data_IF_319629284988
#
_entry.id   IF_319629284988
#
_cell.length_a   1.000
_cell.length_b   1.000
_cell.length_c   1.000
_cell.angle_alpha   90.00
_cell.angle_beta   90.00
_cell.angle_gamma   90.00
#
_symmetry.space_group_name_H-M   'P 1'
#
loop_
_entity.id
_entity.type
_entity.pdbx_description
1 polymer ?
#
# COMPACT_ATOMS: atom_id res chain seq x y z
N UNK A 1 7.99 22.86 14.05
CA UNK A 1 7.22 23.44 13.13
C UNK A 1 7.69 21.93 12.49
N UNK A 2 7.72 20.44 12.75
CA UNK A 2 8.68 19.53 12.06
C UNK A 2 7.58 18.55 11.48
N UNK A 3 6.62 18.25 12.00
CA UNK A 3 5.11 17.32 11.50
C UNK A 3 4.79 17.57 10.43
N UNK A 4 4.53 18.76 9.90
CA UNK A 4 3.68 19.03 8.80
C UNK A 4 4.47 19.13 7.32
N UNK A 5 5.59 18.55 7.35
CA UNK A 5 6.50 18.28 6.19
C UNK A 5 6.66 16.77 6.05
N UNK A 6 6.95 16.14 7.28
CA UNK A 6 7.11 14.69 6.82
C UNK A 6 6.46 13.66 6.69
N UNK A 7 4.63 14.69 6.80
CA UNK A 7 3.38 13.57 6.22
C UNK A 7 3.54 13.26 4.50
N UNK A 8 3.67 14.13 3.51
CA UNK A 8 4.27 14.75 2.35
C UNK A 8 5.65 13.42 1.89
N UNK A 9 6.21 13.38 2.55
CA UNK A 9 7.46 12.66 2.39
C UNK A 9 7.10 11.44 2.47
N UNK A 10 6.67 10.70 3.55
CA UNK A 10 6.30 9.63 3.95
C UNK A 10 4.75 8.95 3.13
N UNK A 11 4.06 9.33 2.49
CA UNK A 11 2.84 9.11 1.84
C UNK A 11 3.84 8.66 0.32
N UNK A 12 4.50 9.70 -0.35
CA UNK A 12 5.48 9.70 -1.48
C UNK A 12 5.93 8.55 -1.58
N UNK A 13 7.05 8.51 -0.47
CA UNK A 13 7.77 7.03 -0.32
C UNK A 13 7.32 5.94 -0.24
N UNK A 14 5.94 5.71 0.46
CA UNK A 14 4.28 4.92 0.54
C UNK A 14 4.15 4.45 -1.32
N UNK A 15 3.75 5.27 -1.70
CA UNK A 15 3.47 5.69 -3.00
C UNK A 15 4.70 4.91 -4.41
N UNK A 16 6.10 5.67 -3.74
CA UNK A 16 7.18 4.89 -4.58
C UNK A 16 7.11 3.62 -4.56
N UNK A 17 7.19 2.54 -3.55
CA UNK A 17 7.42 1.46 -2.97
C UNK A 17 6.43 0.41 -3.78
N UNK A 18 5.01 0.88 -3.24
CA UNK A 18 3.50 0.29 -3.48
C UNK A 18 2.97 -0.19 -4.61
N UNK A 19 2.99 1.34 -5.50
CA UNK A 19 2.28 1.43 -6.90
C UNK A 19 3.41 0.35 -7.93
N UNK A 20 4.34 0.26 -7.68
CA UNK A 20 4.99 -0.54 -8.66
C UNK A 20 4.73 -1.82 -8.21
N UNK A 21 4.73 -2.48 -7.07
CA UNK A 21 4.45 -4.10 -7.01
C UNK A 21 2.95 -4.37 -7.17
N UNK A 22 2.29 -3.15 -6.86
CA UNK A 22 0.82 -3.64 -7.25
C UNK A 22 0.63 -3.84 -8.68
N UNK A 23 1.67 -2.54 -9.44
CA UNK A 23 1.69 -2.95 -11.01
C UNK A 23 2.67 -4.37 -11.27
N UNK A 24 3.00 -4.14 -11.08
CA UNK A 24 4.24 -5.41 -11.35
C UNK A 24 3.76 -6.80 -10.96
N UNK A 25 2.73 -7.02 -9.43
CA UNK A 25 2.59 -8.61 -9.87
C UNK A 25 0.73 -8.51 -10.27
N UNK A 26 -0.22 -7.82 -10.24
CA UNK A 26 -1.63 -7.47 -11.28
C UNK A 26 -0.94 -7.82 -13.24
N UNK A 27 -0.33 -7.26 -13.29
CA UNK A 27 0.21 -7.43 -15.05
C UNK A 27 0.83 -8.78 -14.43
N UNK A 28 1.41 -9.38 -13.99
CA UNK A 28 1.88 -11.09 -13.66
C UNK A 28 1.03 -11.86 -13.19
N UNK A 29 -0.16 -11.26 -13.08
CA UNK A 29 -1.50 -12.07 -12.93
C UNK A 29 -2.34 -12.27 -14.09
N UNK A 30 -2.14 -11.26 -15.20
CA UNK A 30 -2.80 -10.90 -16.52
C UNK A 30 -4.07 -10.00 -16.07
N UNK A 31 -3.50 -9.11 -15.20
CA UNK A 31 -4.91 -7.78 -15.15
C UNK A 31 -4.57 -6.85 -16.26
N UNK A 32 -5.36 -6.71 -16.99
CA UNK A 32 -4.41 -5.50 -17.55
C UNK A 32 -5.61 -4.35 -17.82
N UNK A 33 -5.36 -3.48 -17.30
CA UNK A 33 -6.29 -2.30 -17.69
C UNK A 33 -6.70 -1.79 -18.78
N UNK A 34 -7.51 -1.66 -19.11
CA UNK A 34 -7.75 -0.41 -20.52
C UNK A 34 -6.54 0.72 -20.53
N UNK A 35 -6.11 1.47 -19.79
CA UNK A 35 -5.13 2.23 -19.97
C UNK A 35 -4.06 2.07 -18.67
N UNK A 36 -2.73 2.38 -18.80
CA UNK A 36 -1.86 2.02 -17.96
C UNK A 36 -1.88 2.70 -17.11
N UNK A 37 -2.19 3.62 -16.69
CA UNK A 37 -2.12 4.59 -15.87
C UNK A 37 -3.08 4.28 -15.16
N UNK A 38 -4.39 3.51 -15.28
CA UNK A 38 -5.53 3.09 -14.63
C UNK A 38 -4.91 2.64 -13.14
N UNK A 39 -4.13 1.75 -13.46
CA UNK A 39 -3.43 0.61 -12.30
C UNK A 39 -2.67 1.75 -10.96
N UNK A 40 -1.76 2.59 -11.99
CA UNK A 40 -0.99 3.75 -10.92
C UNK A 40 -1.85 4.70 -10.34
N UNK A 41 -3.25 4.69 -10.68
CA UNK A 41 -4.37 5.61 -10.15
C UNK A 41 -5.19 4.66 -8.90
N UNK A 42 -5.55 3.63 -9.84
CA UNK A 42 -6.04 2.90 -8.70
C UNK A 42 -4.96 1.89 -7.45
N UNK A 43 -3.58 1.94 -7.22
CA UNK A 43 -2.66 1.49 -6.91
C UNK A 43 -2.31 2.92 -5.56
N UNK A 44 -2.36 4.14 -6.46
CA UNK A 44 -2.26 5.61 -5.52
C UNK A 44 -3.59 5.95 -4.75
N UNK A 45 -4.76 5.38 -5.13
CA UNK A 45 -6.33 5.39 -4.63
C UNK A 45 -6.19 4.62 -2.96
N UNK A 46 -5.36 3.41 -3.36
CA UNK A 46 -4.89 2.80 -2.39
C UNK A 46 -4.56 3.02 -0.92
N UNK A 47 -3.51 4.31 -0.94
CA UNK A 47 -3.04 4.83 -0.38
C UNK A 47 -3.59 6.07 0.42
N UNK A 48 -4.85 6.41 0.14
CA UNK A 48 -5.46 7.31 0.77
C UNK A 48 -6.62 6.59 2.11
N UNK A 49 -5.87 5.28 2.15
CA UNK A 49 -6.43 4.70 3.54
C UNK A 49 -5.39 5.36 4.64
N UNK A 50 -4.02 5.55 3.91
CA UNK A 50 -3.25 5.83 5.15
C UNK A 50 -3.74 7.48 6.00
N UNK A 51 -3.97 7.93 6.00
CA UNK A 51 -4.83 8.67 6.56
C UNK A 51 -5.59 8.54 7.81
N UNK A 52 -6.25 7.32 7.58
CA UNK A 52 -6.52 6.56 8.77
C UNK A 52 -5.90 5.87 9.91
N UNK A 53 -4.65 5.70 9.25
CA UNK A 53 -3.41 5.59 10.73
C UNK A 53 -3.13 6.33 11.06
N UNK A 54 -3.16 7.27 10.74
CA UNK A 54 -2.85 9.21 11.31
C UNK A 54 -3.98 9.19 12.56
N UNK A 55 -5.32 9.29 12.28
CA UNK A 55 -6.34 9.79 13.09
C UNK A 55 -6.34 8.86 14.75
N UNK A 56 -5.50 7.59 14.43
CA UNK A 56 -5.69 6.92 15.59
C UNK A 56 -4.11 7.02 16.37
N UNK A 57 -3.99 8.28 16.44
CA UNK A 57 -2.70 8.66 17.59
C UNK A 57 -1.49 8.23 17.51
N UNK A 58 -1.11 8.23 18.78
CA UNK A 58 0.34 7.49 19.26
C UNK A 58 -0.20 5.96 19.43
N UNK A 59 -0.13 5.01 18.11
CA UNK A 59 -0.53 3.61 18.40
C UNK A 59 1.03 3.11 19.05
N UNK A 60 0.80 2.51 20.32
CA UNK A 60 1.28 1.03 20.71
C UNK A 60 1.10 -0.14 19.65
N UNK A 61 2.39 -0.89 20.38
CA UNK A 61 2.62 -2.13 18.64
C UNK A 61 0.98 -2.39 18.05
N UNK A 62 0.01 -2.55 19.36
CA UNK A 62 -0.67 -3.91 18.97
C UNK A 62 -1.62 -3.05 18.11
N UNK A 63 -1.82 -1.57 18.87
CA UNK A 63 -3.17 -0.91 17.89
C UNK A 63 -2.12 -0.58 16.05
N UNK A 64 -1.21 -0.45 15.60
CA UNK A 64 -0.74 -0.46 14.79
C UNK A 64 -0.29 -1.36 13.76
N UNK A 65 -0.66 -2.45 14.20
CA UNK A 65 -0.47 -4.14 13.83
C UNK A 65 -2.50 -4.18 13.44
N UNK A 66 -3.09 -3.85 14.27
CA UNK A 66 -4.75 -3.83 13.71
C UNK A 66 -5.46 -2.51 12.90
N UNK A 67 -4.19 -1.54 12.86
CA UNK A 67 -4.50 -0.63 11.80
C UNK A 67 -3.99 -1.02 10.10
N UNK A 68 -3.14 -1.56 10.00
CA UNK A 68 -2.09 -2.13 9.07
C UNK A 68 -3.40 -3.11 9.06
N UNK A 69 -3.92 -4.32 9.79
CA UNK A 69 -4.52 -5.35 9.27
C UNK A 69 -5.98 -5.08 8.75
N UNK A 70 -6.78 -3.37 8.97
CA UNK A 70 -7.39 -2.83 8.23
C UNK A 70 -7.00 -2.21 7.34
N UNK A 71 -6.18 -1.67 7.19
CA UNK A 71 -5.62 -1.18 5.77
C UNK A 71 -5.52 -2.18 4.58
N UNK A 72 -4.74 -3.10 4.68
CA UNK A 72 -4.85 -4.57 4.15
C UNK A 72 -6.05 -5.24 3.56
N UNK A 73 -6.75 -5.07 4.64
CA UNK A 73 -8.69 -5.38 4.40
C UNK A 73 -9.38 -4.54 3.24
N UNK A 74 -8.99 -3.78 3.39
CA UNK A 74 -9.74 -2.36 2.91
C UNK A 74 -9.31 -2.09 1.24
N UNK A 75 -7.87 -2.63 1.61
CA UNK A 75 -7.19 -2.34 0.29
C UNK A 75 -7.42 -3.67 -1.07
N UNK A 76 -7.33 -4.60 0.07
CA UNK A 76 -7.38 -5.80 -0.44
C UNK A 76 -8.91 -5.34 -1.68
N UNK A 77 -9.60 -5.08 -0.91
CA UNK A 77 -11.17 -5.43 -1.06
C UNK A 77 -11.24 -4.47 -2.46
N UNK A 78 -10.57 -3.17 -2.39
CA UNK A 78 -10.61 -2.10 -3.59
C UNK A 78 -9.77 -2.84 -4.77
N UNK A 79 -8.81 -3.31 -4.64
CA UNK A 79 -8.14 -4.11 -5.60
C UNK A 79 -8.67 -5.06 -6.26
N UNK A 80 -9.27 -6.03 -5.58
CA UNK A 80 -10.30 -7.17 -6.17
C UNK A 80 -11.48 -6.15 -7.12
N UNK A 81 -12.09 -4.98 -6.21
CA UNK A 81 -13.00 -4.84 -7.03
C UNK A 81 -13.14 -4.19 -8.77
N UNK A 82 -11.36 -3.38 -8.52
CA UNK A 82 -10.63 -2.95 -9.73
C UNK A 82 -10.43 -3.81 -10.48
N UNK A 83 -9.71 -4.48 -10.02
CA UNK A 83 -9.19 -5.97 -10.99
C UNK A 83 -10.40 -6.37 -11.76
N UNK A 84 -11.26 -7.08 -10.98
CA UNK A 84 -12.61 -7.48 -11.68
C UNK A 84 -13.31 -6.19 -12.52
N UNK A 85 -13.78 -5.28 -12.09
CA UNK A 85 -14.23 -4.14 -13.06
C UNK A 85 -13.36 -3.26 -14.27
N UNK A 86 -12.31 -3.56 -14.00
CA UNK A 86 -11.38 -2.63 -14.88
C UNK A 86 -10.21 -3.15 -15.22
N UNK A 87 -10.07 -4.44 -14.74
CA UNK A 87 -8.52 -4.69 -15.34
C UNK A 87 -8.90 -5.95 -15.84
N UNK A 88 -9.86 -6.64 -15.83
CA UNK A 88 -9.91 -7.89 -17.03
C UNK A 88 -10.02 -9.64 -15.75
N UNK A 89 -9.97 -8.70 -14.55
CA UNK A 89 -9.19 -10.22 -13.99
C UNK A 89 -10.51 -11.11 -13.77
N UNK A 90 -10.90 -12.75 -13.73
CA UNK A 90 -11.86 -13.52 -13.59
C UNK A 90 -12.35 -13.50 -12.68
N UNK A 91 -13.66 -13.58 -12.34
CA UNK A 91 -14.90 -13.47 -11.48
C UNK A 91 -14.53 -15.11 -10.49
N UNK A 92 -13.22 -15.43 -10.14
CA UNK A 92 -13.16 -17.06 -9.52
C UNK A 92 -13.07 -16.42 -8.28
N UNK A 93 -12.83 -17.53 -7.52
CA UNK A 93 -12.49 -17.21 -6.14
C UNK A 93 -10.81 -17.33 -5.79
N UNK A 94 -10.07 -17.18 -6.76
CA UNK A 94 -8.55 -17.04 -6.60
C UNK A 94 -8.31 -15.46 -6.56
N UNK A 95 -9.20 -14.85 -7.58
CA UNK A 95 -8.73 -13.23 -7.98
C UNK A 95 -8.67 -12.00 -6.25
N UNK A 96 -10.28 -12.93 -5.31
CA UNK A 96 -10.17 -11.89 -3.95
C UNK A 96 -8.46 -12.48 -2.94
N UNK A 97 -8.51 -13.87 -3.38
CA UNK A 97 -7.26 -14.20 -2.81
C UNK A 97 -5.60 -13.37 -3.33
N UNK A 98 -5.78 -13.03 -4.45
CA UNK A 98 -4.68 -12.66 -5.53
C UNK A 98 -4.53 -11.24 -4.67
N UNK A 99 -5.76 -10.36 -4.76
CA UNK A 99 -5.99 -9.02 -4.54
C UNK A 99 -5.16 -8.61 -2.78
N UNK A 100 -5.73 -9.75 -2.31
CA UNK A 100 -5.10 -9.97 -0.97
C UNK A 100 -3.53 -10.08 -0.15
N UNK A 101 -2.97 -10.63 -1.18
CA UNK A 101 -1.67 -11.25 -1.39
C UNK A 101 -1.11 -9.83 -1.84
N UNK A 102 -1.43 -9.68 -2.96
CA UNK A 102 -0.80 -8.21 -3.16
C UNK A 102 -0.96 -7.11 -2.18
N UNK A 103 -2.01 -7.10 -1.47
CA UNK A 103 -1.92 -5.88 -0.78
C UNK A 103 -1.47 -5.97 -0.13
N UNK A 104 -1.21 -7.32 0.84
CA UNK A 104 -0.04 -7.79 1.93
C UNK A 104 1.31 -7.02 1.89
N UNK A 105 1.90 -7.80 0.44
CA UNK A 105 2.87 -7.57 0.48
C UNK A 105 3.36 -6.10 0.15
N UNK A 106 2.54 -5.33 -0.74
CA UNK A 106 2.62 -4.05 -1.36
C UNK A 106 2.59 -3.27 0.48
N UNK A 107 1.86 -3.48 2.00
CA UNK A 107 2.18 -2.77 2.58
C UNK A 107 3.30 -3.32 3.12
N UNK A 108 3.25 -4.92 3.75
CA UNK A 108 4.69 -5.28 4.11
C UNK A 108 6.27 -4.65 3.56
N UNK A 109 5.92 -4.06 2.19
CA UNK A 109 7.09 -3.70 1.77
C UNK A 109 7.34 -2.21 2.31
N UNK A 110 6.74 -1.77 2.29
CA UNK A 110 6.20 -0.26 2.67
C UNK A 110 6.72 -0.04 3.95
N UNK A 111 6.13 -0.81 5.48
CA UNK A 111 6.72 -1.18 6.46
C UNK A 111 7.83 -1.47 6.57
N UNK A 112 8.87 -2.38 5.94
CA UNK A 112 10.25 -2.52 5.87
C UNK A 112 11.06 -1.44 5.11
N UNK A 113 10.68 -0.43 4.46
CA UNK A 113 11.20 0.57 3.62
C UNK A 113 11.18 1.87 5.35
N UNK A 114 10.62 1.56 5.74
CA UNK A 114 10.13 2.80 6.39
C UNK A 114 11.05 2.45 7.62
N UNK A 115 10.83 0.87 8.20
CA UNK A 115 11.87 1.06 8.94
C UNK A 115 13.11 0.68 8.84
N UNK A 116 13.54 0.49 7.37
CA UNK A 116 14.88 0.64 7.42
C UNK A 116 15.72 2.07 7.07
N UNK A 117 15.03 3.09 6.42
CA UNK A 117 15.23 3.89 6.35
C UNK A 117 14.86 4.90 8.07
N UNK A 118 14.17 4.55 8.63
CA UNK A 118 14.09 5.21 10.05
C UNK A 118 15.59 4.02 10.80
N UNK A 119 16.34 3.46 10.88
CA UNK A 119 17.38 2.76 11.15
C UNK A 119 18.56 3.16 10.72
N UNK A 120 18.35 4.06 9.08
CA UNK A 120 20.01 4.32 8.13
C UNK A 120 19.61 5.74 8.93
N UNK A 121 18.96 6.70 9.40
CA UNK A 121 18.84 8.06 9.51
C UNK A 121 19.08 7.88 10.53
N UNK A 122 19.15 7.17 11.77
CA UNK A 122 18.88 7.08 12.98
C UNK A 122 20.74 6.46 12.92
N UNK A 123 20.93 6.19 12.52
CA UNK A 123 22.26 5.47 12.34
C UNK A 123 23.06 6.68 11.88
N UNK A 124 23.03 7.65 11.01
CA UNK A 124 23.87 8.57 10.47
C UNK A 124 23.78 10.18 11.24
N UNK A 125 22.66 10.38 12.16
CA UNK A 125 22.49 10.93 13.68
C UNK A 125 23.59 10.73 14.02
N UNK A 126 24.03 9.56 14.71
CA UNK A 126 25.28 9.23 15.78
C UNK A 126 26.68 8.73 15.27
N UNK A 127 26.64 9.49 13.80
CA UNK A 127 28.09 9.29 13.08
C UNK A 127 28.26 10.83 13.18
#
# INVERSE_FOLDING_TARGET
MTGMLQWPVAYLLTCLVEIPIVVALGRGLGWHPRRAWEAAVAAWLLQCTHPLLWLAGSLDLPRLVLAELAVIAVESIALWWWAVRRAGAPRSRATPVNALIIAFIANASSVLVGVALSAILRWADLA
#
